data_IF_589710056723
#
_entry.id   IF_589710056723
#
_cell.length_a   1.000
_cell.length_b   1.000
_cell.length_c   1.000
_cell.angle_alpha   90.00
_cell.angle_beta   90.00
_cell.angle_gamma   90.00
#
_symmetry.space_group_name_H-M   'P 1'
#
loop_
_entity.id
_entity.type
_entity.pdbx_description
1 polymer ?
#
# COMPACT_ATOMS: atom_id res chain seq x y z
N UNK A 1 -6.61 21.68 9.51
CA UNK A 1 -5.62 20.39 10.24
C UNK A 1 -5.14 19.64 9.27
N UNK A 2 -4.45 18.77 9.20
CA UNK A 2 -3.73 18.50 8.22
C UNK A 2 -3.48 16.90 9.23
N UNK A 3 -4.09 15.38 8.32
CA UNK A 3 -4.26 14.21 8.58
C UNK A 3 -3.45 13.17 7.71
N UNK A 4 -2.50 12.68 8.51
CA UNK A 4 -1.70 11.50 7.62
C UNK A 4 -2.19 9.98 7.46
N UNK A 5 -2.53 9.58 6.53
CA UNK A 5 -3.16 7.65 6.58
C UNK A 5 -2.53 7.44 5.30
N UNK A 6 -1.75 6.22 5.33
CA UNK A 6 -1.58 5.38 4.83
C UNK A 6 -2.72 4.80 3.71
N UNK A 7 -2.70 4.53 2.50
CA UNK A 7 -3.84 3.97 1.85
C UNK A 7 -3.66 2.61 1.61
N UNK A 8 -3.13 2.10 2.39
CA UNK A 8 -1.95 0.58 2.19
C UNK A 8 -1.75 -0.02 3.50
N UNK A 9 -2.11 0.65 4.58
CA UNK A 9 -2.09 0.47 5.83
C UNK A 9 -1.73 -1.03 6.36
N UNK A 10 -3.12 -2.20 5.55
CA UNK A 10 -2.71 -3.84 5.98
C UNK A 10 -1.64 -4.51 5.11
N UNK A 11 -1.51 -3.96 4.29
CA UNK A 11 -0.26 -4.35 3.30
C UNK A 11 0.87 -3.81 3.74
N UNK A 12 1.07 -2.96 4.33
CA UNK A 12 2.36 -2.18 4.73
C UNK A 12 2.74 -3.07 6.23
N UNK A 13 1.48 -2.82 6.92
CA UNK A 13 1.66 -3.90 8.37
C UNK A 13 2.03 -5.23 8.07
N UNK A 14 1.62 -5.83 6.92
CA UNK A 14 1.57 -7.37 7.07
C UNK A 14 2.93 -7.39 6.16
N UNK A 15 3.87 -7.04 5.24
CA UNK A 15 5.03 -7.19 5.13
C UNK A 15 5.80 -6.26 5.82
N UNK A 16 5.76 -5.48 6.52
CA UNK A 16 6.36 -5.04 7.93
C UNK A 16 6.42 -6.28 8.96
N UNK A 17 5.32 -6.99 9.35
CA UNK A 17 5.52 -8.26 10.24
C UNK A 17 6.58 -9.71 9.22
N UNK A 18 6.43 -9.61 8.14
CA UNK A 18 6.62 -10.14 7.18
C UNK A 18 8.54 -10.17 7.31
N UNK A 19 9.13 -9.06 6.94
CA UNK A 19 10.22 -8.41 7.05
C UNK A 19 11.30 -8.79 7.88
N UNK A 20 11.18 -9.24 9.11
CA UNK A 20 12.09 -9.65 9.74
C UNK A 20 12.79 -10.95 9.70
N UNK A 21 11.76 -11.89 9.29
CA UNK A 21 11.34 -13.43 9.57
C UNK A 21 12.37 -13.68 7.83
N UNK A 22 12.02 -12.55 6.76
CA UNK A 22 13.10 -12.70 5.98
C UNK A 22 14.28 -12.09 5.74
N UNK A 23 14.28 -11.21 6.52
CA UNK A 23 15.87 -10.33 6.58
C UNK A 23 16.98 -11.62 7.53
N UNK A 24 16.32 -12.44 8.51
CA UNK A 24 16.95 -13.26 9.28
C UNK A 24 16.80 -14.73 8.53
N UNK A 25 16.56 -14.91 7.33
CA UNK A 25 16.61 -16.52 6.94
C UNK A 25 17.47 -15.91 5.45
N UNK A 26 17.26 -14.85 5.14
CA UNK A 26 18.24 -14.08 4.24
C UNK A 26 19.84 -13.95 4.74
N UNK A 27 20.08 -13.55 5.61
CA UNK A 27 21.19 -13.57 6.51
C UNK A 27 21.70 -15.01 6.72
N UNK A 28 21.03 -16.02 7.32
CA UNK A 28 21.43 -16.81 7.71
C UNK A 28 22.16 -17.87 6.38
N UNK A 29 21.05 -17.44 5.20
CA UNK A 29 21.57 -18.49 3.98
C UNK A 29 22.63 -17.85 3.11
N UNK A 30 22.86 -16.30 3.41
CA UNK A 30 23.89 -15.64 3.00
C UNK A 30 25.44 -15.96 3.29
N UNK A 31 25.49 -15.97 5.14
CA UNK A 31 26.70 -16.38 5.94
C UNK A 31 26.77 -18.00 5.75
N UNK A 32 25.60 -18.75 6.51
CA UNK A 32 26.02 -20.19 6.31
C UNK A 32 25.73 -21.01 4.74
N UNK A 33 25.61 -20.47 3.81
CA UNK A 33 25.34 -21.21 2.41
C UNK A 33 26.53 -20.57 1.36
N UNK A 34 26.30 -18.84 1.71
CA UNK A 34 27.98 -18.61 0.31
C UNK A 34 29.05 -18.18 0.84
N UNK A 35 28.79 -17.33 1.98
CA UNK A 35 29.92 -17.23 2.88
C UNK A 35 30.75 -18.64 3.71
N UNK A 36 30.38 -19.07 4.56
CA UNK A 36 31.15 -20.15 5.14
C UNK A 36 30.44 -22.00 4.50
N UNK A 37 29.77 -21.36 3.40
CA UNK A 37 29.46 -22.93 2.20
C UNK A 37 29.63 -23.69 3.93
N UNK A 38 28.84 -23.65 4.93
CA UNK A 38 28.38 -25.10 5.67
C UNK A 38 27.11 -25.33 5.22
N UNK A 39 26.44 -25.24 4.21
CA UNK A 39 24.91 -25.69 3.92
C UNK A 39 25.25 -25.38 2.11
N UNK A 40 24.64 -26.64 1.50
CA UNK A 40 24.58 -26.28 -0.42
C UNK A 40 23.59 -25.41 -0.53
N UNK A 41 23.90 -24.16 -0.80
CA UNK A 41 22.88 -23.48 -1.52
C UNK A 41 21.65 -23.98 -2.46
N UNK A 42 20.48 -24.27 -2.09
CA UNK A 42 19.72 -24.82 -2.92
C UNK A 42 19.06 -23.85 -4.28
N UNK A 43 18.42 -22.88 -3.17
CA UNK A 43 18.25 -21.61 -4.18
C UNK A 43 19.22 -20.06 -4.46
N UNK A 44 19.13 -19.90 -5.43
CA UNK A 44 20.11 -18.39 -5.69
C UNK A 44 18.96 -17.37 -5.83
N UNK A 45 18.62 -16.82 -5.46
CA UNK A 45 17.36 -15.90 -5.45
C UNK A 45 17.55 -14.36 -4.72
N UNK A 46 17.05 -13.07 -5.22
CA UNK A 46 17.21 -12.25 -4.86
C UNK A 46 16.97 -12.30 -3.60
N UNK A 47 15.67 -12.65 -3.00
CA UNK A 47 14.87 -13.06 -1.37
C UNK A 47 15.49 -13.78 -0.98
N UNK A 48 16.53 -14.79 -1.29
CA UNK A 48 17.07 -15.52 -0.57
C UNK A 48 18.78 -14.83 0.04
N UNK A 49 19.23 -14.17 -1.09
CA UNK A 49 20.17 -13.70 -0.34
C UNK A 49 20.65 -12.19 0.05
N UNK A 50 19.26 -11.34 -0.23
CA UNK A 50 19.80 -9.72 -0.21
C UNK A 50 18.11 -9.75 0.03
N UNK A 51 17.21 -10.41 0.59
CA UNK A 51 16.28 -10.12 1.37
C UNK A 51 16.28 -9.31 2.57
N UNK A 52 17.65 -9.34 3.07
CA UNK A 52 17.88 -8.55 4.26
C UNK A 52 17.85 -6.77 3.60
N UNK A 53 17.97 -6.53 2.72
CA UNK A 53 17.88 -4.72 1.93
C UNK A 53 16.96 -5.20 0.77
N UNK A 54 16.42 -5.93 0.20
CA UNK A 54 15.42 -5.90 -0.56
C UNK A 54 14.06 -5.50 -0.14
N UNK A 55 13.49 -6.40 1.45
CA UNK A 55 12.58 -5.97 1.90
C UNK A 55 12.13 -5.11 2.82
N UNK A 56 12.56 -4.32 3.39
CA UNK A 56 12.92 -2.62 4.14
C UNK A 56 12.68 -1.68 2.92
N UNK A 57 13.21 -1.91 1.99
CA UNK A 57 12.99 -1.24 0.84
C UNK A 57 12.09 -0.95 0.12
N UNK A 58 10.89 -2.44 -0.33
CA UNK A 58 9.98 -2.22 -0.32
C UNK A 58 8.93 -1.68 0.45
N UNK A 59 9.05 -2.25 1.82
CA UNK A 59 8.17 -2.11 2.90
C UNK A 59 8.21 -0.32 2.68
N UNK A 60 9.57 0.35 2.73
CA UNK A 60 9.28 1.88 2.73
C UNK A 60 8.70 2.50 1.91
N UNK A 61 9.18 1.98 0.30
CA UNK A 61 8.46 2.38 -0.83
C UNK A 61 7.17 2.17 -0.91
N UNK A 62 6.46 1.61 -0.51
CA UNK A 62 5.07 0.66 -0.30
C UNK A 62 4.55 2.07 0.67
N UNK A 63 5.17 2.57 1.68
CA UNK A 63 3.99 3.25 2.64
C UNK A 63 4.66 4.57 1.98
N UNK A 64 5.64 5.22 1.31
CA UNK A 64 5.58 6.58 0.84
C UNK A 64 5.20 6.76 -0.04
N UNK A 65 4.69 5.92 -1.02
CA UNK A 65 3.70 5.91 -2.04
C UNK A 65 2.48 5.68 -1.64
N UNK A 66 2.14 5.89 -1.14
CA UNK A 66 0.75 5.09 -0.27
C UNK A 66 0.13 6.30 0.56
N UNK A 67 1.02 7.36 1.38
CA UNK A 67 0.78 8.76 2.14
C UNK A 67 -0.27 9.13 1.39
N UNK A 68 -1.33 9.29 2.02
CA UNK A 68 -2.41 10.11 1.66
C UNK A 68 -2.35 11.49 3.07
N UNK A 69 -2.61 12.72 2.88
CA UNK A 69 -2.25 13.62 3.48
C UNK A 69 -3.64 14.83 3.14
N UNK A 70 -4.23 14.77 4.17
CA UNK A 70 -5.25 15.78 4.06
C UNK A 70 -5.68 16.68 4.75
N UNK A 71 -5.42 17.67 4.16
CA UNK A 71 -5.73 18.98 4.42
C UNK A 71 -7.42 19.30 4.35
N UNK A 72 -7.65 20.68 4.73
CA UNK A 72 -9.06 21.42 4.69
C UNK A 72 -9.35 21.31 3.23
N UNK A 73 -8.83 21.95 2.18
CA UNK A 73 -9.30 21.98 0.86
C UNK A 73 -8.83 21.10 -0.31
N UNK A 74 -7.41 19.88 0.11
CA UNK A 74 -6.83 18.86 -0.38
C UNK A 74 -6.35 17.91 -0.41
N UNK A 75 -6.76 17.10 -1.28
CA UNK A 75 -5.91 15.48 -0.86
C UNK A 75 -4.50 15.52 -1.31
N UNK A 76 -3.78 15.21 -0.52
CA UNK A 76 -1.86 15.11 -1.41
C UNK A 76 -1.84 13.55 -1.12
N UNK A 77 -1.51 12.80 -2.40
CA UNK A 77 -1.31 11.06 -2.11
C UNK A 77 -0.34 11.40 -3.47
N UNK A 78 1.11 10.73 -2.80
CA UNK A 78 2.32 10.22 -3.77
C UNK A 78 2.92 11.22 -4.35
N UNK A 79 2.96 12.36 -3.54
CA UNK A 79 3.39 13.62 -3.98
C UNK A 79 2.42 15.32 -5.39
N UNK A 80 1.14 14.15 -5.71
CA UNK A 80 0.11 15.05 -6.14
C UNK A 80 -0.70 15.48 -5.15
N UNK A 81 -1.09 16.70 -5.77
CA UNK A 81 -2.27 17.63 -4.65
C UNK A 81 -3.75 17.38 -5.60
N UNK A 82 -4.49 17.62 -5.10
CA UNK A 82 -5.82 17.51 -5.78
C UNK A 82 -7.09 18.05 -4.95
N UNK A 83 -6.90 19.58 -5.45
CA UNK A 83 -7.74 20.30 -4.21
C UNK A 83 -9.41 20.01 -4.99
N UNK A 84 -10.30 20.31 -3.84
CA UNK A 84 -11.60 19.99 -3.97
C UNK A 84 -12.32 20.40 -4.45
N UNK A 85 -11.93 21.94 -5.28
CA UNK A 85 -12.43 22.58 -6.08
C UNK A 85 -12.61 21.93 -7.51
N UNK A 86 -11.45 21.30 -8.32
CA UNK A 86 -11.47 20.80 -9.18
C UNK A 86 -11.37 19.49 -9.73
N UNK A 87 -11.27 18.71 -8.36
CA UNK A 87 -11.68 17.16 -8.70
C UNK A 87 -12.87 16.57 -7.73
N UNK A 88 -13.53 15.73 -8.43
CA UNK A 88 -14.62 14.82 -7.26
C UNK A 88 -13.79 13.76 -6.83
N UNK A 89 -14.02 13.28 -6.08
CA UNK A 89 -13.54 11.89 -4.90
C UNK A 89 -15.07 11.14 -5.14
N UNK A 90 -14.74 10.24 -5.24
CA UNK A 90 -16.13 9.00 -4.95
C UNK A 90 -15.46 7.94 -4.55
N UNK A 91 -16.12 6.91 -3.60
CA UNK A 91 -15.78 6.19 -2.94
C UNK A 91 -16.59 4.71 -3.67
N UNK A 92 -16.15 4.38 -4.28
CA UNK A 92 -16.84 2.93 -5.50
C UNK A 92 -16.54 1.41 -4.63
N UNK A 93 -17.22 0.92 -4.59
CA UNK A 93 -17.17 -0.54 -4.23
C UNK A 93 -17.20 -1.59 -5.39
N UNK A 94 -15.85 -2.10 -5.11
CA UNK A 94 -15.37 -3.07 -6.49
C UNK A 94 -15.74 -4.37 -5.87
N UNK A 95 -16.31 -5.64 -6.74
CA UNK A 95 -16.01 -6.74 -6.51
C UNK A 95 -14.54 -7.55 -7.60
N UNK A 96 -13.45 -8.12 -6.60
CA UNK A 96 -12.31 -8.53 -7.49
C UNK A 96 -12.22 -9.41 -7.30
N UNK A 97 -11.76 -10.51 -8.65
CA UNK A 97 -11.48 -11.92 -8.74
C UNK A 97 -10.35 -12.46 -7.97
N UNK A 98 -10.05 -13.29 -7.50
CA UNK A 98 -9.43 -13.98 -6.28
C UNK A 98 -7.77 -13.80 -6.62
N UNK A 99 -7.97 -13.63 -7.82
CA UNK A 99 -6.30 -13.68 -8.72
C UNK A 99 -5.78 -12.10 -8.13
N UNK A 100 -6.84 -10.79 -7.86
CA UNK A 100 -6.57 -9.68 -7.75
C UNK A 100 -6.87 -8.97 -6.47
N UNK A 101 -7.33 -10.13 -5.67
CA UNK A 101 -7.17 -9.86 -3.85
C UNK A 101 -6.06 -9.89 -3.52
N UNK A 102 -6.00 -8.94 -2.33
CA UNK A 102 -4.88 -9.10 -1.97
C UNK A 102 -4.91 -9.76 -0.47
N UNK A 103 -3.55 -10.00 -0.53
CA UNK A 103 -3.20 -11.32 0.49
C UNK A 103 -3.73 -11.33 1.82
N UNK A 104 -3.75 -9.78 2.28
CA UNK A 104 -4.71 -9.13 3.24
C UNK A 104 -6.10 -9.39 3.91
N UNK A 105 -6.40 -9.65 2.60
CA UNK A 105 -8.07 -8.99 2.86
C UNK A 105 -8.61 -10.38 1.97
N UNK A 106 -8.14 -11.48 1.46
CA UNK A 106 -8.54 -12.58 0.32
C UNK A 106 -10.02 -13.34 0.71
N UNK A 107 -10.78 -12.82 1.41
CA UNK A 107 -11.72 -13.07 1.74
C UNK A 107 -12.98 -12.20 1.58
N UNK A 108 -12.58 -10.80 1.52
CA UNK A 108 -13.55 -10.42 1.27
C UNK A 108 -14.18 -9.96 -0.20
N UNK A 109 -15.57 -9.77 -0.28
CA UNK A 109 -15.90 -9.76 -1.51
C UNK A 109 -16.25 -8.18 -1.86
N UNK A 110 -16.50 -7.27 -1.08
CA UNK A 110 -16.03 -6.17 -1.79
C UNK A 110 -15.07 -5.28 -1.22
N UNK A 111 -14.76 -4.39 -2.36
CA UNK A 111 -13.53 -3.57 -2.00
C UNK A 111 -13.41 -2.19 -2.04
N UNK A 112 -12.86 -1.26 -1.13
CA UNK A 112 -13.26 0.54 -1.49
C UNK A 112 -12.12 0.66 -2.58
N UNK A 113 -12.62 1.58 -3.38
CA UNK A 113 -11.61 2.09 -4.11
C UNK A 113 -12.09 3.54 -4.11
N UNK A 114 -10.98 4.33 -4.02
CA UNK A 114 -10.74 5.70 -4.28
C UNK A 114 -10.63 6.13 -5.18
N UNK A 115 -11.86 7.14 -6.11
CA UNK A 115 -11.82 7.60 -7.43
C UNK A 115 -11.84 8.73 -7.22
N UNK A 116 -10.42 9.42 -8.15
CA UNK A 116 -10.48 11.09 -8.42
C UNK A 116 -10.85 11.19 -10.23
N UNK A 117 -11.79 12.00 -10.20
CA UNK A 117 -12.20 12.39 -11.53
C UNK A 117 -11.85 14.25 -11.33
N UNK A 118 -11.12 14.28 -12.47
CA UNK A 118 -10.87 15.86 -13.24
C UNK A 118 -12.73 15.97 -13.15
N UNK A 119 -13.09 17.53 -12.20
CA UNK A 119 -14.53 18.03 -13.16
C UNK A 119 -14.29 18.69 -13.87
N UNK A 120 -13.22 19.19 -14.81
CA UNK A 120 -13.19 20.14 -15.88
C UNK A 120 -13.26 18.64 -16.95
N UNK A 121 -12.51 17.77 -17.22
CA UNK A 121 -12.74 16.44 -18.07
C UNK A 121 -13.30 15.32 -18.07
N UNK A 122 -14.06 15.52 -16.83
CA UNK A 122 -14.90 13.75 -16.51
C UNK A 122 -13.99 12.67 -16.47
N UNK A 123 -12.22 12.66 -16.72
CA UNK A 123 -11.61 12.01 -16.47
C UNK A 123 -11.26 11.35 -15.75
N UNK A 124 -11.25 9.79 -15.09
CA UNK A 124 -10.11 9.23 -13.69
C UNK A 124 -9.16 9.55 -13.74
N UNK A 125 -8.65 10.42 -12.87
CA UNK A 125 -7.29 11.04 -12.63
C UNK A 125 -6.30 9.59 -12.10
N UNK A 126 -7.44 9.45 -10.77
CA UNK A 126 -6.43 8.34 -9.95
C UNK A 126 -7.70 6.94 -9.34
N UNK A 127 -7.66 6.02 -9.59
CA UNK A 127 -8.32 5.16 -9.08
C UNK A 127 -6.94 3.92 -8.03
N UNK A 128 -7.87 4.09 -7.09
CA UNK A 128 -6.88 3.08 -5.99
C UNK A 128 -7.59 2.07 -5.08
N UNK A 129 -7.36 0.93 -4.65
CA UNK A 129 -7.54 0.56 -3.71
C UNK A 129 -7.41 0.77 -2.46
N UNK A 130 -8.01 1.28 -1.53
CA UNK A 130 -8.49 1.59 0.15
C UNK A 130 -8.13 0.02 0.45
N UNK A 131 -6.96 -0.25 1.28
CA UNK A 131 -6.50 -1.41 1.96
C UNK A 131 -5.97 -1.05 3.51
N UNK A 132 -6.85 -0.50 3.95
CA UNK A 132 -7.18 0.45 5.25
C UNK A 132 -7.61 -0.01 6.32
N UNK A 133 -7.58 0.14 7.98
CA UNK A 133 -8.20 -0.62 8.78
C UNK A 133 -10.07 0.27 8.81
N UNK A 134 -11.01 0.29 9.21
CA UNK A 134 -12.09 0.55 9.64
C UNK A 134 -11.96 1.70 9.86
N UNK A 135 -11.43 1.83 11.40
CA UNK A 135 -11.74 2.86 11.27
C UNK A 135 -10.51 4.51 10.89
N UNK A 136 -9.57 3.92 10.15
CA UNK A 136 -9.29 5.16 9.42
C UNK A 136 -10.06 4.87 7.76
N UNK A 137 -10.88 4.34 7.61
CA UNK A 137 -11.97 4.42 6.44
C UNK A 137 -13.07 5.63 7.17
N UNK A 138 -13.35 5.40 8.15
CA UNK A 138 -14.28 5.71 8.73
C UNK A 138 -14.01 7.88 8.96
N UNK A 139 -12.99 7.58 9.23
CA UNK A 139 -12.04 9.11 9.27
C UNK A 139 -11.19 10.13 7.44
N UNK A 140 -11.29 8.79 6.65
CA UNK A 140 -11.56 9.52 4.94
C UNK A 140 -12.87 10.05 5.14
N UNK A 141 -13.56 9.28 5.11
CA UNK A 141 -15.29 9.12 4.98
C UNK A 141 -15.48 10.78 5.51
N UNK A 142 -15.17 11.18 6.84
CA UNK A 142 -15.68 12.59 7.52
C UNK A 142 -14.92 13.70 7.37
N UNK A 143 -13.42 13.26 6.43
CA UNK A 143 -12.49 14.45 5.91
C UNK A 143 -12.42 14.98 4.82
N UNK A 144 -13.15 13.99 3.90
CA UNK A 144 -13.25 13.82 2.37
C UNK A 144 -14.66 14.06 1.97
N UNK A 145 -14.81 15.50 1.39
CA UNK A 145 -16.58 15.50 0.57
C UNK A 145 -16.57 14.78 -0.63
N UNK A 146 -16.80 13.75 -0.29
CA UNK A 146 -17.58 12.57 -0.97
C UNK A 146 -18.80 12.92 -1.80
N UNK A 147 -18.54 12.97 -3.02
CA UNK A 147 -19.71 13.03 -3.88
C UNK A 147 -20.37 11.62 -4.40
N UNK A 148 -21.85 11.57 -4.61
CA UNK A 148 -21.86 10.27 -5.06
C UNK A 148 -22.68 9.95 -6.64
#
# INVERSE_FOLDING_TARGET
>A
MKTKICLSQKVVLFYAILTPVIIFASLYNLIEGVILQHTATYRLGPFSLFGFVIMPVIVFAAYFKNICIITTDTITINKVNYPFSDYKFTLAEKELALQHRPLTSLFKKYYHYLIITDRKTNNIVLEKDLEVFDKSLNRIKELVPFEN
#
